data_IF_378225356441
#
_entry.id   IF_378225356441
#
_cell.length_a   1.000
_cell.length_b   1.000
_cell.length_c   1.000
_cell.angle_alpha   90.00
_cell.angle_beta   90.00
_cell.angle_gamma   90.00
#
_symmetry.space_group_name_H-M   'P 1'
#
loop_
_entity.id
_entity.type
_entity.pdbx_description
1 polymer ?
#
# COMPACT_ATOMS: atom_id res chain seq x y z
N UNK A 1 -29.05 -12.62 -28.72
CA UNK A 1 -28.07 -13.12 -27.69
C UNK A 1 -28.55 -12.75 -26.24
N UNK A 2 -29.25 -13.44 -25.25
CA UNK A 2 -29.51 -13.32 -24.33
C UNK A 2 -28.33 -13.88 -23.24
N UNK A 3 -28.08 -13.38 -22.47
CA UNK A 3 -27.72 -13.41 -21.01
C UNK A 3 -28.15 -12.92 -19.68
N UNK A 4 -28.51 -14.37 -19.29
CA UNK A 4 -29.00 -14.62 -18.22
C UNK A 4 -28.08 -13.80 -16.55
N UNK A 5 -28.88 -13.44 -16.19
CA UNK A 5 -28.27 -12.70 -14.68
C UNK A 5 -28.77 -13.86 -13.41
N UNK A 6 -27.65 -14.43 -13.14
CA UNK A 6 -27.90 -15.75 -11.91
C UNK A 6 -27.58 -15.07 -10.72
N UNK A 7 -28.61 -13.88 -10.10
CA UNK A 7 -28.30 -13.82 -8.25
C UNK A 7 -27.64 -14.36 -7.72
N UNK A 8 -27.36 -13.59 -6.76
CA UNK A 8 -26.95 -14.92 -5.56
C UNK A 8 -27.42 -13.68 -4.57
N UNK A 9 -28.06 -14.02 -3.55
CA UNK A 9 -28.37 -13.42 -2.41
C UNK A 9 -28.35 -14.94 -1.80
N UNK A 10 -28.06 -14.77 -0.48
CA UNK A 10 -27.57 -15.22 0.75
C UNK A 10 -26.53 -14.70 1.82
N UNK A 11 -26.90 -14.07 2.69
CA UNK A 11 -28.44 -14.70 3.84
C UNK A 11 -27.24 -15.75 5.04
N UNK A 12 -26.32 -14.50 5.30
CA UNK A 12 -25.32 -15.02 6.50
C UNK A 12 -25.97 -13.98 7.64
N UNK A 13 -26.69 -14.37 8.36
CA UNK A 13 -26.98 -13.34 9.75
C UNK A 13 -25.95 -14.58 10.52
N UNK A 14 -24.89 -13.69 11.30
CA UNK A 14 -24.62 -14.68 12.64
C UNK A 14 -24.44 -13.36 13.80
N UNK A 15 -25.72 -13.95 14.64
CA UNK A 15 -26.05 -13.51 15.93
C UNK A 15 -25.19 -14.17 17.31
N UNK A 16 -24.12 -13.47 17.58
CA UNK A 16 -23.14 -13.89 18.67
C UNK A 16 -22.69 -13.74 19.73
N UNK A 17 -23.92 -13.79 20.82
CA UNK A 17 -24.39 -14.45 22.43
C UNK A 17 -23.55 -13.11 23.08
N UNK A 18 -23.95 -12.24 23.92
CA UNK A 18 -23.86 -11.88 25.21
C UNK A 18 -22.93 -12.69 25.91
N UNK A 19 -22.05 -12.05 26.48
CA UNK A 19 -21.31 -12.45 27.63
C UNK A 19 -21.64 -12.05 28.97
N UNK A 20 -22.44 -11.62 29.80
CA UNK A 20 -22.92 -11.23 30.97
C UNK A 20 -21.95 -11.94 31.90
N UNK A 21 -20.88 -11.72 32.43
CA UNK A 21 -20.31 -12.37 33.75
C UNK A 21 -19.64 -11.69 34.85
N UNK A 22 -20.21 -11.78 35.61
CA UNK A 22 -20.09 -11.63 37.39
C UNK A 22 -19.14 -10.86 38.14
N UNK A 23 -19.86 -9.88 38.72
CA UNK A 23 -18.80 -9.40 39.79
C UNK A 23 -18.64 -10.93 40.71
N UNK A 24 -17.61 -10.85 41.11
CA UNK A 24 -16.86 -12.16 41.94
C UNK A 24 -16.25 -10.41 42.92
N UNK A 25 -16.55 -10.34 44.24
CA UNK A 25 -16.07 -9.43 45.28
C UNK A 25 -14.98 -10.53 45.76
N UNK A 26 -13.97 -10.07 45.78
CA UNK A 26 -12.97 -10.46 47.08
C UNK A 26 -11.73 -9.67 48.27
N UNK A 27 -12.69 -9.28 49.09
CA UNK A 27 -12.14 -8.28 50.46
C UNK A 27 -11.12 -8.50 51.10
N UNK A 28 -9.96 -8.94 50.01
CA UNK A 28 -8.63 -9.47 51.02
C UNK A 28 -8.27 -8.17 51.91
N UNK A 29 -8.72 -8.14 52.82
CA UNK A 29 -7.62 -7.68 53.92
C UNK A 29 -6.05 -7.49 53.79
N UNK A 30 -5.62 -6.49 53.20
CA UNK A 30 -4.03 -6.30 52.92
C UNK A 30 -3.44 -5.70 54.29
N UNK A 31 -2.52 -6.79 54.94
CA UNK A 31 -1.23 -6.08 56.09
C UNK A 31 -0.89 -4.51 55.44
N UNK A 32 -0.99 -3.81 57.07
CA UNK A 32 0.02 -2.55 56.64
C UNK A 32 0.98 -2.68 56.17
N UNK A 33 1.94 -1.75 55.20
CA UNK A 33 3.34 -2.33 54.51
C UNK A 33 4.65 -1.44 55.37
N UNK A 34 5.62 -2.25 55.70
CA UNK A 34 6.83 -1.28 56.58
C UNK A 34 7.21 -0.38 55.91
N UNK A 35 7.33 0.82 57.25
CA UNK A 35 7.82 2.20 56.91
C UNK A 35 9.41 2.19 56.69
N UNK A 36 9.30 2.19 54.98
CA UNK A 36 10.39 2.25 54.38
C UNK A 36 11.13 3.93 54.71
N UNK A 37 12.34 4.34 55.17
CA UNK A 37 12.64 5.25 55.29
C UNK A 37 12.91 6.63 54.39
N UNK A 38 12.11 8.08 54.68
CA UNK A 38 11.88 8.75 53.40
C UNK A 38 13.49 9.38 52.99
N UNK A 39 14.28 9.08 51.71
CA UNK A 39 14.99 10.15 51.21
C UNK A 39 14.98 9.36 49.70
N UNK A 40 14.01 9.75 48.93
CA UNK A 40 13.98 9.91 47.46
C UNK A 40 14.08 11.27 47.58
N UNK A 41 15.33 11.36 46.99
CA UNK A 41 15.43 13.48 46.17
C UNK A 41 14.68 12.85 44.58
N UNK A 42 14.20 13.59 45.04
CA UNK A 42 12.76 13.77 44.06
C UNK A 42 13.85 14.51 42.35
N UNK A 43 14.19 13.60 41.62
CA UNK A 43 14.80 14.02 40.12
C UNK A 43 13.80 15.00 39.26
N UNK A 44 14.33 16.20 39.14
CA UNK A 44 13.21 17.28 38.85
C UNK A 44 13.64 16.39 37.27
N UNK A 45 12.17 15.54 36.55
CA UNK A 45 12.27 15.34 35.47
C UNK A 45 11.71 16.60 34.76
N UNK A 46 12.48 16.83 33.90
CA UNK A 46 11.45 18.23 32.88
C UNK A 46 10.52 18.15 32.95
N UNK A 47 9.41 19.05 32.85
CA UNK A 47 7.78 18.44 32.49
C UNK A 47 7.94 18.49 30.92
N UNK A 48 7.43 17.25 30.02
CA UNK A 48 7.68 17.32 28.78
C UNK A 48 6.42 18.02 28.16
N UNK A 49 6.72 19.33 27.38
CA UNK A 49 5.56 20.07 26.88
C UNK A 49 5.13 19.03 25.79
N UNK A 50 3.35 18.87 25.75
CA UNK A 50 2.92 17.87 24.84
C UNK A 50 2.03 19.17 23.93
N UNK A 51 2.50 18.70 22.61
CA UNK A 51 2.39 20.12 21.97
C UNK A 51 0.66 19.85 20.88
N UNK A 52 0.04 20.32 19.92
CA UNK A 52 -1.16 19.70 19.39
C UNK A 52 -1.28 20.78 18.75
N UNK A 53 -1.28 19.84 17.35
CA UNK A 53 -1.24 20.25 16.37
C UNK A 53 -2.15 19.45 15.26
N UNK A 54 -2.71 20.47 14.05
CA UNK A 54 -3.67 20.12 13.04
C UNK A 54 -2.64 19.95 11.74
N UNK A 55 -2.83 18.62 11.26
CA UNK A 55 -2.22 18.35 9.69
C UNK A 55 -3.37 18.47 8.95
N UNK A 56 -3.33 19.50 7.74
CA UNK A 56 -4.25 19.15 6.67
C UNK A 56 -4.08 17.87 5.65
N UNK A 57 -4.44 17.27 5.25
CA UNK A 57 -4.36 16.12 4.77
C UNK A 57 -4.29 16.20 2.88
N UNK A 58 -3.14 16.39 2.33
CA UNK A 58 -3.68 16.48 0.47
C UNK A 58 -3.41 16.19 -0.36
N UNK A 59 -3.03 14.53 -0.22
CA UNK A 59 -3.44 13.54 -1.09
C UNK A 59 -4.15 12.26 -0.69
N UNK A 60 -3.28 11.92 0.33
CA UNK A 60 -3.74 10.89 1.05
C UNK A 60 -5.28 10.58 1.92
N UNK A 61 -5.59 9.66 2.35
CA UNK A 61 -7.13 9.63 3.54
C UNK A 61 -6.18 9.48 4.79
N UNK A 62 -7.11 10.82 5.60
CA UNK A 62 -6.55 11.03 6.96
C UNK A 62 -6.91 9.91 7.92
N UNK A 63 -8.06 9.14 7.68
CA UNK A 63 -7.93 7.39 8.41
C UNK A 63 -6.76 6.92 7.95
N UNK A 64 -6.44 6.59 6.45
CA UNK A 64 -5.45 5.32 6.36
C UNK A 64 -3.78 5.84 7.19
N UNK A 65 -4.29 7.03 7.30
CA UNK A 65 -2.67 7.83 7.67
C UNK A 65 -2.80 7.82 8.91
N UNK A 66 -3.61 8.04 9.68
CA UNK A 66 -3.88 8.04 11.15
C UNK A 66 -3.68 6.51 11.53
N UNK A 67 -4.12 5.58 10.93
CA UNK A 67 -3.98 3.75 11.36
C UNK A 67 -2.26 3.64 11.19
N UNK A 68 -1.64 4.28 9.79
CA UNK A 68 -0.31 3.92 9.62
C UNK A 68 0.37 4.71 10.99
N UNK A 69 0.23 5.64 11.21
CA UNK A 69 1.73 6.81 11.91
C UNK A 69 0.39 5.87 13.10
N UNK A 70 0.12 5.87 13.67
CA UNK A 70 -0.61 5.17 15.24
C UNK A 70 -0.14 3.97 15.50
N UNK A 71 -0.10 2.67 14.45
CA UNK A 71 0.84 1.95 14.63
C UNK A 71 2.63 1.80 15.20
N UNK A 72 2.71 3.36 14.49
CA UNK A 72 4.61 3.77 14.62
C UNK A 72 5.13 4.24 15.56
N UNK A 73 3.44 5.16 15.77
CA UNK A 73 3.77 6.56 17.24
C UNK A 73 3.36 5.61 18.46
N UNK A 74 2.71 4.41 18.70
CA UNK A 74 1.62 3.90 20.15
C UNK A 74 1.93 4.85 21.10
N UNK A 75 3.31 4.80 21.15
CA UNK A 75 3.89 5.00 22.86
C UNK A 75 3.72 6.32 22.95
N UNK A 76 3.63 7.21 22.28
CA UNK A 76 4.58 8.29 22.06
C UNK A 76 3.60 9.63 21.46
N UNK A 77 2.60 9.45 20.77
CA UNK A 77 1.78 10.02 20.00
C UNK A 77 0.10 9.64 19.90
N UNK A 78 -0.41 10.67 20.14
CA UNK A 78 -2.04 10.12 20.13
C UNK A 78 -2.38 11.06 18.67
N UNK A 79 -3.03 10.13 18.18
CA UNK A 79 -3.14 10.48 16.65
C UNK A 79 -4.68 10.31 16.17
N UNK A 80 -5.27 11.01 15.88
CA UNK A 80 -6.68 11.48 15.27
C UNK A 80 -6.89 11.55 14.52
N UNK A 81 -7.73 11.07 13.45
CA UNK A 81 -8.43 11.28 11.71
C UNK A 81 -9.45 12.31 11.86
N UNK A 82 -9.87 13.11 11.44
CA UNK A 82 -11.16 13.85 11.61
C UNK A 82 -11.56 14.15 9.89
N UNK A 83 -12.46 13.98 9.75
CA UNK A 83 -13.10 15.17 8.39
C UNK A 83 -13.78 16.18 8.75
N UNK A 84 -14.01 17.08 7.86
CA UNK A 84 -15.00 18.08 7.25
C UNK A 84 -15.26 18.46 6.48
N UNK A 85 -16.30 19.65 5.95
CA UNK A 85 -16.78 19.95 4.94
C UNK A 85 -15.18 21.09 3.86
N UNK A 86 -14.28 21.11 4.67
CA UNK A 86 -13.26 21.77 4.17
C UNK A 86 -11.91 20.69 3.62
N UNK A 87 -12.20 19.32 4.14
CA UNK A 87 -11.43 18.45 3.67
C UNK A 87 -10.89 17.57 4.62
N UNK A 88 -9.68 16.53 4.76
CA UNK A 88 -9.22 15.99 5.61
C UNK A 88 -8.22 16.11 6.28
N UNK A 89 -8.19 16.11 8.04
CA UNK A 89 -6.94 16.64 8.88
C UNK A 89 -6.82 15.37 9.62
N UNK A 90 -5.58 15.75 10.44
CA UNK A 90 -5.01 15.05 11.08
C UNK A 90 -4.95 15.84 12.03
N UNK A 91 -5.36 15.32 13.91
CA UNK A 91 -5.14 15.75 14.99
C UNK A 91 -4.19 15.12 16.09
N UNK A 92 -2.62 15.72 15.92
CA UNK A 92 -1.85 15.27 16.49
C UNK A 92 -1.34 15.78 17.50
N UNK A 93 -1.32 15.25 19.23
CA UNK A 93 -1.14 15.68 20.28
C UNK A 93 0.52 14.14 20.76
N UNK A 94 1.36 14.90 20.86
CA UNK A 94 2.43 14.71 21.17
C UNK A 94 4.05 15.20 21.57
N UNK A 95 4.54 14.98 22.47
CA UNK A 95 6.11 15.58 22.67
C UNK A 95 6.37 16.81 21.70
N UNK A 96 7.50 17.94 22.04
CA UNK A 96 7.80 18.21 20.93
C UNK A 96 8.85 17.47 19.54
N UNK A 97 9.82 16.74 20.21
CA UNK A 97 10.69 16.32 19.36
C UNK A 97 9.91 15.45 18.94
N UNK A 98 8.64 14.20 18.87
CA UNK A 98 7.98 13.52 18.65
C UNK A 98 7.08 14.23 17.38
N UNK A 99 6.72 15.43 17.58
CA UNK A 99 5.59 16.10 17.00
C UNK A 99 6.19 16.64 15.56
N UNK A 100 7.52 16.48 15.90
CA UNK A 100 8.41 17.54 14.45
C UNK A 100 8.54 15.91 13.56
N UNK A 101 8.92 14.80 14.65
CA UNK A 101 9.19 13.45 13.57
C UNK A 101 7.84 13.20 12.90
N UNK A 102 6.78 13.34 13.52
CA UNK A 102 5.01 12.58 12.42
C UNK A 102 5.40 13.75 11.83
N UNK A 103 5.09 14.83 11.96
CA UNK A 103 5.10 16.30 10.56
C UNK A 103 6.08 15.49 9.45
N UNK A 104 7.52 15.36 9.83
CA UNK A 104 8.28 15.13 8.57
C UNK A 104 8.04 13.62 8.07
N UNK A 105 7.41 12.48 8.67
CA UNK A 105 7.14 11.16 8.35
C UNK A 105 5.61 11.62 7.62
N UNK A 106 5.02 12.57 7.86
CA UNK A 106 3.66 13.04 7.31
C UNK A 106 4.29 13.32 5.46
N UNK A 107 4.82 14.39 5.69
CA UNK A 107 5.69 15.32 4.85
C UNK A 107 5.94 13.86 3.45
N UNK A 108 6.17 12.94 3.76
CA UNK A 108 7.16 11.68 2.92
C UNK A 108 5.90 10.76 2.20
N UNK A 109 4.90 10.11 3.54
CA UNK A 109 3.57 9.72 3.19
C UNK A 109 2.65 9.90 2.41
N UNK A 110 2.07 11.72 3.03
CA UNK A 110 1.18 12.86 2.12
C UNK A 110 1.74 13.22 0.92
N UNK A 111 2.37 12.27 0.37
CA UNK A 111 3.07 12.88 -1.16
C UNK A 111 1.81 13.07 -2.19
N UNK A 112 2.12 13.39 -3.36
CA UNK A 112 1.47 13.42 -4.60
C UNK A 112 1.57 12.18 -4.91
N UNK A 113 0.60 11.55 -5.50
CA UNK A 113 0.79 10.12 -5.90
C UNK A 113 1.38 10.17 -7.17
N UNK A 114 2.19 9.37 -7.90
CA UNK A 114 2.41 9.06 -9.14
C UNK A 114 1.51 8.65 -9.81
N UNK A 115 1.84 8.85 -11.17
CA UNK A 115 1.04 8.22 -12.26
C UNK A 115 1.89 7.37 -13.57
N UNK A 116 1.72 5.98 -13.99
CA UNK A 116 2.78 5.43 -14.04
C UNK A 116 2.15 4.70 -15.60
N UNK A 117 2.15 4.69 -16.84
CA UNK A 117 1.85 4.00 -18.01
C UNK A 117 2.87 3.31 -18.16
N UNK A 118 1.70 1.53 -18.40
CA UNK A 118 2.35 0.61 -18.37
C UNK A 118 2.00 0.37 -20.38
N UNK A 119 2.88 -0.20 -20.78
CA UNK A 119 2.64 -0.48 -22.35
C UNK A 119 3.18 -1.90 -22.19
N UNK A 120 2.17 -2.74 -22.87
CA UNK A 120 2.15 -3.98 -23.48
C UNK A 120 2.17 -4.22 -24.86
N UNK A 121 3.41 -4.81 -25.17
CA UNK A 121 3.34 -5.47 -26.80
C UNK A 121 3.68 -6.57 -26.50
N UNK A 122 2.69 -7.55 -27.27
CA UNK A 122 2.47 -8.65 -27.30
C UNK A 122 2.52 -9.00 -28.75
N UNK A 123 3.84 -9.58 -28.90
CA UNK A 123 4.38 -10.18 -30.56
C UNK A 123 3.68 -12.17 -30.34
N UNK A 124 2.77 -11.97 -31.63
CA UNK A 124 3.10 -13.25 -32.15
C UNK A 124 3.92 -13.81 -33.19
N UNK A 125 4.87 -15.03 -33.10
CA UNK A 125 6.02 -15.06 -33.94
C UNK A 125 5.17 -16.46 -34.58
N UNK A 126 5.69 -16.69 -36.04
CA UNK A 126 5.31 -17.33 -36.88
C UNK A 126 6.31 -18.69 -36.54
N UNK A 127 5.79 -19.81 -36.82
CA UNK A 127 6.44 -21.18 -36.68
C UNK A 127 7.14 -21.11 -38.37
N UNK A 128 8.47 -21.05 -38.56
CA UNK A 128 9.48 -21.32 -39.33
C UNK A 128 8.94 -22.28 -39.69
N UNK A 129 7.53 -22.53 -41.43
CA UNK A 129 7.80 -23.29 -42.06
C UNK A 129 9.39 -23.78 -43.16
N UNK A 130 9.87 -24.64 -42.60
CA UNK A 130 10.49 -24.83 -43.87
C UNK A 130 10.47 -26.15 -43.80
N UNK A 131 10.22 -26.76 -44.85
CA UNK A 131 10.28 -27.85 -45.98
C UNK A 131 11.47 -27.76 -46.47
N UNK A 132 12.48 -28.48 -46.00
CA UNK A 132 13.76 -28.52 -46.65
C UNK A 132 15.00 -27.66 -46.37
N UNK A 133 15.23 -26.90 -45.51
CA UNK A 133 16.04 -26.08 -45.27
C UNK A 133 16.26 -26.74 -43.77
N UNK A 134 18.24 -26.74 -44.11
CA UNK A 134 18.72 -27.44 -43.15
C UNK A 134 18.78 -27.14 -41.57
N UNK A 135 18.93 -27.81 -40.81
CA UNK A 135 18.37 -28.01 -39.19
C UNK A 135 19.21 -27.12 -38.22
N UNK A 136 20.17 -26.53 -38.64
CA UNK A 136 21.05 -25.84 -37.94
C UNK A 136 20.81 -24.49 -37.87
N UNK A 137 19.97 -23.63 -38.68
CA UNK A 137 19.83 -22.39 -39.22
C UNK A 137 18.50 -21.88 -38.63
N UNK A 138 17.84 -22.72 -38.34
CA UNK A 138 16.37 -22.83 -38.21
C UNK A 138 15.95 -22.76 -36.55
N UNK A 139 16.54 -23.18 -35.85
CA UNK A 139 16.25 -23.15 -34.66
C UNK A 139 17.18 -22.14 -33.25
N UNK A 140 17.35 -20.81 -33.78
CA UNK A 140 17.68 -19.86 -32.85
C UNK A 140 16.86 -18.98 -32.18
N UNK A 141 15.78 -20.13 -31.01
CA UNK A 141 14.62 -19.27 -30.60
C UNK A 141 14.95 -18.08 -29.76
N UNK A 142 14.25 -17.26 -30.04
CA UNK A 142 14.14 -15.84 -29.51
C UNK A 142 14.81 -15.74 -27.88
N UNK A 143 16.06 -15.29 -27.68
CA UNK A 143 16.50 -15.09 -26.50
C UNK A 143 15.86 -14.17 -25.60
N UNK A 144 15.10 -14.24 -24.38
CA UNK A 144 14.08 -13.59 -23.22
C UNK A 144 14.93 -12.04 -22.75
N UNK A 145 16.01 -12.68 -23.41
CA UNK A 145 16.87 -11.86 -22.55
C UNK A 145 17.26 -10.07 -23.47
N UNK A 146 16.82 -10.83 -25.06
CA UNK A 146 17.38 -9.50 -25.96
C UNK A 146 15.91 -8.57 -25.71
N UNK A 147 14.93 -8.61 -25.70
CA UNK A 147 13.62 -8.13 -24.84
C UNK A 147 13.45 -7.27 -24.25
N UNK A 148 14.85 -7.35 -22.83
CA UNK A 148 14.77 -6.79 -21.79
C UNK A 148 15.71 -5.58 -21.84
N UNK A 149 15.31 -4.48 -21.33
CA UNK A 149 16.51 -2.81 -21.27
C UNK A 149 15.18 -1.98 -21.75
N UNK A 150 15.68 -0.78 -22.11
CA UNK A 150 14.66 0.67 -22.68
C UNK A 150 13.76 0.12 -23.60
N UNK A 151 12.92 0.58 -23.57
CA UNK A 151 11.61 0.50 -24.26
C UNK A 151 11.83 0.46 -25.73
N UNK A 152 12.59 2.07 -26.31
CA UNK A 152 13.04 2.13 -27.47
C UNK A 152 13.54 1.06 -28.59
N UNK A 153 14.68 0.64 -27.51
CA UNK A 153 15.55 -0.50 -28.03
C UNK A 153 14.49 -1.84 -28.47
N UNK A 154 13.89 -2.09 -27.10
CA UNK A 154 12.99 -3.44 -27.43
C UNK A 154 12.36 -3.24 -28.69
N UNK A 155 11.38 -2.01 -28.71
CA UNK A 155 10.57 -1.76 -29.99
C UNK A 155 11.24 -1.73 -31.64
N UNK A 156 12.63 -0.94 -31.97
CA UNK A 156 13.22 -1.65 -32.93
C UNK A 156 13.39 -3.12 -32.91
N UNK A 157 13.90 -3.77 -32.09
CA UNK A 157 14.09 -5.21 -32.26
C UNK A 157 12.76 -5.91 -32.81
N UNK A 158 11.63 -5.22 -32.09
CA UNK A 158 10.52 -6.03 -32.39
C UNK A 158 10.25 -5.61 -33.86
N UNK A 159 10.38 -4.78 -34.31
CA UNK A 159 10.18 -3.77 -35.79
C UNK A 159 10.99 -4.37 -37.20
N UNK A 160 11.88 -4.86 -36.54
CA UNK A 160 13.47 -5.54 -37.44
C UNK A 160 12.31 -6.98 -37.64
N UNK A 161 12.22 -7.90 -36.41
CA UNK A 161 11.52 -9.28 -36.35
C UNK A 161 10.25 -9.30 -37.13
N UNK A 162 9.82 -8.03 -37.46
CA UNK A 162 8.54 -8.02 -38.32
C UNK A 162 9.01 -7.58 -39.86
N UNK A 163 9.91 -6.92 -39.97
CA UNK A 163 10.56 -6.65 -41.50
C UNK A 163 11.25 -7.61 -41.93
N UNK A 164 11.86 -8.79 -41.04
CA UNK A 164 11.85 -10.32 -41.38
C UNK A 164 10.76 -11.29 -41.90
N UNK A 165 9.49 -10.99 -41.25
CA UNK A 165 8.65 -11.43 -41.70
C UNK A 165 8.58 -12.62 -40.21
N UNK A 166 9.37 -12.17 -39.36
CA UNK A 166 8.78 -13.32 -37.96
C UNK A 166 7.79 -13.23 -37.37
N UNK A 167 7.29 -11.96 -37.44
CA UNK A 167 5.99 -11.72 -36.54
C UNK A 167 4.56 -11.69 -37.47
N UNK A 168 3.96 -12.45 -36.75
CA UNK A 168 2.45 -12.72 -37.45
C UNK A 168 1.88 -11.47 -37.09
N UNK A 169 1.68 -11.33 -35.82
CA UNK A 169 0.58 -10.09 -34.88
C UNK A 169 1.23 -9.41 -33.98
N UNK A 170 0.82 -7.82 -34.09
CA UNK A 170 1.74 -7.16 -33.02
C UNK A 170 0.33 -5.99 -32.52
N UNK A 171 -0.11 -6.46 -31.27
CA UNK A 171 -0.78 -5.46 -30.62
C UNK A 171 -0.46 -4.77 -29.70
N UNK A 172 -0.43 -3.41 -29.56
CA UNK A 172 -0.26 -2.71 -28.31
C UNK A 172 -1.27 -2.31 -27.28
N UNK A 173 -0.83 -2.61 -26.02
CA UNK A 173 -1.80 -2.71 -25.06
C UNK A 173 -1.20 -1.16 -24.06
N UNK A 174 -2.11 -0.23 -24.27
CA UNK A 174 -1.15 0.94 -22.91
C UNK A 174 -2.21 0.63 -21.86
N UNK A 175 -1.84 1.49 -20.48
CA UNK A 175 -3.11 1.12 -19.55
C UNK A 175 -2.00 2.32 -18.91
N UNK A 176 -2.84 3.32 -18.31
CA UNK A 176 -2.35 4.76 -17.06
C UNK A 176 -2.72 4.18 -16.35
N UNK A 177 -2.22 4.32 -15.33
CA UNK A 177 -2.67 4.17 -13.71
C UNK A 177 -2.32 4.91 -12.75
N UNK A 178 -3.04 5.21 -11.73
CA UNK A 178 -1.57 5.48 -10.25
C UNK A 178 -1.22 4.47 -9.84
N UNK A 179 0.24 5.28 -9.08
CA UNK A 179 0.61 4.14 -8.23
C UNK A 179 0.33 3.25 -7.06
N UNK A 180 0.68 1.53 -6.99
CA UNK A 180 -0.11 0.86 -5.72
C UNK A 180 -1.62 0.58 -6.52
N UNK A 181 -2.00 1.23 -7.58
CA UNK A 181 -3.63 1.03 -7.57
C UNK A 181 -3.69 -0.51 -8.98
N UNK A 182 -4.70 -1.26 -8.49
CA UNK A 182 -4.49 -1.99 -9.91
C UNK A 182 -5.33 -2.18 -10.89
N UNK A 183 -5.23 -2.05 -12.03
CA UNK A 183 -5.62 -1.89 -13.25
C UNK A 183 -5.65 -3.10 -14.22
N UNK A 184 -7.15 -2.93 -15.35
CA UNK A 184 -6.90 -4.12 -15.95
C UNK A 184 -7.36 -3.81 -17.13
N UNK A 185 -6.64 -4.38 -18.82
CA UNK A 185 -7.38 -4.18 -20.40
C UNK A 185 -8.08 -5.47 -20.61
N UNK A 186 -8.76 -5.75 -21.00
CA UNK A 186 -9.51 -6.63 -21.81
C UNK A 186 -9.77 -6.85 -22.94
#
# INVERSE_FOLDING_TARGET
MSRQYIGWALGGLVLLLSFLGTAFGDTEKKPPPPKTPANARAAHHPAVQVQRLIYVVKYGSAKDLAATLGNYFQADAEIQAASNSLGDYLLIRAPDPVAKEVVRVLEQLDRRPKVVSIEVVLVEVAPRKGEGAQPDAANKELDSREFSGEAGEVMARVESLRKEGRVVSLRRLQITTVENQSASIR
#
